data_IF_484387624053
#
_entry.id   IF_484387624053
#
_cell.length_a   1.000
_cell.length_b   1.000
_cell.length_c   1.000
_cell.angle_alpha   90.00
_cell.angle_beta   90.00
_cell.angle_gamma   90.00
#
_symmetry.space_group_name_H-M   'P 1'
#
loop_
_entity.id
_entity.type
_entity.pdbx_description
1 polymer ?
#
# COMPACT_ATOMS: atom_id res chain seq x y z
N UNK A 1 11.73 -10.11 -28.56
CA UNK A 1 10.55 -10.40 -27.86
C UNK A 1 10.31 -9.38 -27.01
N UNK A 2 10.01 -8.22 -27.46
CA UNK A 2 9.95 -7.16 -26.51
C UNK A 2 8.67 -7.52 -25.05
N UNK A 3 9.15 -7.45 -23.85
CA UNK A 3 8.24 -7.20 -22.63
C UNK A 3 7.73 -6.12 -22.69
N UNK A 4 6.08 -6.35 -22.93
CA UNK A 4 5.25 -5.28 -23.21
C UNK A 4 5.15 -4.97 -21.46
N UNK A 5 5.64 -3.65 -21.41
CA UNK A 5 5.15 -2.75 -20.47
C UNK A 5 4.38 -2.91 -20.05
N UNK A 6 3.56 -3.14 -19.28
CA UNK A 6 1.79 -3.14 -18.75
C UNK A 6 2.43 -1.80 -17.76
N UNK A 7 2.00 -0.78 -18.47
CA UNK A 7 1.85 0.25 -17.52
C UNK A 7 0.48 -0.12 -16.31
N UNK A 8 0.92 -0.42 -15.50
CA UNK A 8 -0.17 -0.99 -14.12
C UNK A 8 -0.90 0.15 -13.91
N UNK A 9 -2.22 -0.15 -14.25
CA UNK A 9 -3.39 1.55 -14.13
C UNK A 9 -3.12 1.91 -12.60
N UNK A 10 -2.45 1.34 -11.44
CA UNK A 10 -2.40 1.02 -10.49
C UNK A 10 -1.80 2.61 -9.69
N UNK A 11 -1.38 3.71 -10.19
CA UNK A 11 -0.92 4.90 -10.16
C UNK A 11 -1.54 5.48 -9.20
N UNK A 12 -2.63 5.49 -9.23
CA UNK A 12 -3.96 6.22 -8.68
C UNK A 12 -3.97 5.82 -6.92
N UNK A 13 -3.92 4.88 -6.96
CA UNK A 13 -3.69 4.09 -5.39
C UNK A 13 -2.80 4.51 -4.24
N UNK A 14 -1.32 5.08 -5.12
CA UNK A 14 -0.09 5.28 -4.54
C UNK A 14 -0.26 6.08 -3.62
N UNK A 15 -0.15 6.38 -2.41
CA UNK A 15 -0.09 7.42 -1.14
C UNK A 15 -1.59 7.48 -0.46
N UNK A 16 -2.47 6.71 -1.07
CA UNK A 16 -4.07 6.32 -0.32
C UNK A 16 -3.87 5.38 0.37
N UNK A 17 -5.23 5.58 1.25
CA UNK A 17 -5.58 4.51 2.36
C UNK A 17 -6.66 3.81 1.84
N UNK A 18 -6.15 2.00 1.70
CA UNK A 18 -7.72 1.47 1.31
C UNK A 18 -8.52 1.53 2.12
N UNK A 19 -9.04 2.12 3.01
CA UNK A 19 -10.06 3.10 3.79
C UNK A 19 -10.87 4.00 2.96
N UNK A 20 -9.79 4.36 2.10
CA UNK A 20 -10.18 6.01 1.43
C UNK A 20 -10.68 4.96 0.14
N UNK A 21 -10.62 4.52 -0.32
CA UNK A 21 -11.07 4.02 -1.64
C UNK A 21 -12.83 3.61 -1.90
N UNK A 22 -13.43 4.33 -2.48
CA UNK A 22 -14.63 3.65 -2.70
C UNK A 22 -14.95 2.66 -3.50
N UNK A 23 -16.61 2.20 -3.40
CA UNK A 23 -17.01 1.00 -3.68
C UNK A 23 -16.37 0.83 -5.54
N UNK A 24 -16.57 1.44 -6.13
CA UNK A 24 -16.01 1.66 -7.20
C UNK A 24 -14.59 1.48 -8.09
N UNK A 25 -13.63 1.91 -6.84
CA UNK A 25 -12.71 1.94 -7.10
C UNK A 25 -12.04 0.47 -6.34
N UNK A 26 -12.69 0.13 -4.78
CA UNK A 26 -12.25 -1.24 -4.63
C UNK A 26 -12.42 -2.66 -5.92
N UNK A 27 -13.49 -2.16 -6.62
CA UNK A 27 -14.06 -3.09 -7.65
C UNK A 27 -12.88 -2.93 -9.14
N UNK A 28 -12.70 -1.96 -9.59
CA UNK A 28 -11.61 -1.58 -9.85
C UNK A 28 -10.44 -2.40 -10.16
N UNK A 29 -9.86 -1.87 -8.77
CA UNK A 29 -8.13 -2.52 -8.31
C UNK A 29 -8.74 -4.10 -7.73
N UNK A 30 -9.74 -4.45 -8.01
CA UNK A 30 -9.81 -6.01 -7.20
C UNK A 30 -8.51 -6.92 -8.09
N UNK A 31 -8.45 -7.79 -6.92
CA UNK A 31 -7.28 -8.53 -7.34
C UNK A 31 -5.82 -8.07 -7.64
N UNK A 32 -5.58 -6.29 -7.71
CA UNK A 32 -4.32 -5.49 -7.61
C UNK A 32 -3.33 -6.41 -5.93
N UNK A 33 -1.90 -6.44 -6.35
CA UNK A 33 -1.43 -6.40 -5.45
C UNK A 33 -0.94 -4.82 -4.57
N UNK A 34 -0.76 -4.82 -3.29
CA UNK A 34 -0.90 -3.87 -2.30
C UNK A 34 -0.10 -3.81 -1.68
N UNK A 35 0.88 -2.65 -1.33
CA UNK A 35 2.14 -2.81 -0.12
C UNK A 35 1.66 -1.65 0.72
N UNK A 36 1.32 -2.13 2.04
CA UNK A 36 1.75 -0.60 3.12
C UNK A 36 2.60 -1.21 4.12
N UNK A 37 3.28 -0.26 4.51
CA UNK A 37 3.90 -0.82 5.77
C UNK A 37 3.18 -1.16 6.81
N UNK A 38 3.95 -2.22 7.24
CA UNK A 38 3.96 -3.41 8.50
C UNK A 38 3.19 -1.64 9.70
N UNK A 39 3.19 -1.64 10.45
CA UNK A 39 2.97 -1.35 11.60
C UNK A 39 4.33 -1.80 12.75
N UNK A 40 5.10 -0.83 12.75
CA UNK A 40 6.07 -1.40 13.92
C UNK A 40 5.42 -0.43 14.91
N UNK A 41 5.38 -1.16 16.22
CA UNK A 41 4.82 -0.28 16.84
C UNK A 41 5.97 0.37 17.34
N UNK A 42 6.37 1.85 16.64
CA UNK A 42 7.07 2.93 17.34
C UNK A 42 6.45 3.32 18.67
N UNK A 43 7.12 3.04 20.06
CA UNK A 43 6.96 3.48 21.19
C UNK A 43 6.77 4.88 21.00
N UNK A 44 7.17 5.45 20.24
CA UNK A 44 6.88 6.80 19.90
C UNK A 44 5.19 7.21 20.08
N UNK A 45 4.84 7.49 20.93
CA UNK A 45 3.43 8.20 21.29
C UNK A 45 3.15 9.42 20.39
N UNK A 46 2.09 9.59 19.28
CA UNK A 46 2.19 10.54 18.78
C UNK A 46 1.48 11.25 20.05
N UNK A 47 1.92 13.02 20.43
CA UNK A 47 1.09 13.38 21.64
C UNK A 47 0.00 14.17 20.31
N UNK A 48 -0.96 13.92 20.71
CA UNK A 48 -2.49 14.39 19.90
C UNK A 48 -3.00 14.94 21.05
N UNK A 49 -3.32 16.49 21.05
CA UNK A 49 -3.53 17.13 22.45
C UNK A 49 -3.32 16.99 23.92
N UNK A 50 -1.75 17.12 23.77
CA UNK A 50 -1.04 16.75 25.14
C UNK A 50 -1.40 14.83 25.27
N UNK A 51 -2.15 14.04 24.83
CA UNK A 51 -2.71 12.48 25.29
C UNK A 51 -1.72 11.53 23.71
N UNK A 52 -0.66 10.89 24.75
CA UNK A 52 -0.12 9.86 24.17
C UNK A 52 -1.56 9.12 22.90
N UNK A 53 -1.20 9.51 22.02
CA UNK A 53 -2.03 8.57 20.20
C UNK A 53 -0.88 7.30 20.00
N UNK A 54 -1.25 6.42 19.81
CA UNK A 54 -1.14 5.72 19.06
C UNK A 54 -1.61 5.92 17.60
N UNK A 55 -1.22 6.21 16.61
CA UNK A 55 -1.14 6.56 15.25
C UNK A 55 -1.29 4.54 14.47
N UNK A 56 -2.45 4.40 14.66
CA UNK A 56 -2.93 3.31 14.18
C UNK A 56 -3.21 3.55 13.02
N UNK A 57 -3.40 4.67 11.57
CA UNK A 57 -3.80 4.97 11.19
C UNK A 57 -3.35 4.94 9.55
N UNK A 58 -1.72 4.37 9.57
CA UNK A 58 -1.03 4.38 8.80
C UNK A 58 -1.04 3.11 7.38
N UNK A 59 -1.82 2.97 7.03
CA UNK A 59 -2.22 2.03 6.55
C UNK A 59 -1.63 2.26 4.79
N UNK A 60 -1.34 3.13 4.25
CA UNK A 60 -1.18 4.24 3.13
C UNK A 60 0.09 3.09 2.01
N UNK A 61 -0.74 3.20 0.92
CA UNK A 61 -0.38 2.25 -0.18
C UNK A 61 0.77 3.00 -0.82
N UNK A 62 2.14 1.92 -0.66
CA UNK A 62 3.45 2.44 -1.20
C UNK A 62 3.89 1.95 -2.70
N UNK A 63 3.22 0.68 -2.95
CA UNK A 63 3.18 -0.06 -4.06
C UNK A 63 1.80 -0.54 -3.77
N UNK A 64 1.74 -0.66 -5.78
CA UNK A 64 0.38 -1.65 -6.49
C UNK A 64 1.10 -1.87 -7.74
N UNK A 65 0.56 -2.85 -7.71
CA UNK A 65 0.57 -4.13 -9.25
C UNK A 65 -0.05 -5.18 -9.59
N UNK A 66 0.89 -6.06 -10.23
CA UNK A 66 -0.03 -7.22 -10.75
C UNK A 66 1.03 -8.32 -9.75
N UNK A 67 1.80 -8.29 -9.32
CA UNK A 67 2.61 -9.22 -8.53
C UNK A 67 3.10 -8.70 -7.46
N UNK A 68 3.34 -9.80 -6.23
CA UNK A 68 4.68 -9.14 -4.92
C UNK A 68 5.84 -8.96 -5.81
N UNK A 69 6.40 -9.64 -6.52
CA UNK A 69 7.79 -9.62 -6.85
C UNK A 69 7.83 -7.85 -7.59
N UNK A 70 6.86 -7.67 -8.50
CA UNK A 70 6.37 -6.27 -8.94
C UNK A 70 6.41 -5.26 -7.75
N UNK A 71 5.95 -5.35 -7.02
CA UNK A 71 5.74 -4.55 -5.91
C UNK A 71 7.35 -4.14 -5.21
N UNK A 72 8.15 -5.15 -4.54
CA UNK A 72 9.23 -5.90 -3.77
C UNK A 72 10.44 -4.74 -4.87
N UNK A 73 10.54 -4.89 -6.57
CA UNK A 73 11.19 -3.69 -7.02
C UNK A 73 10.48 -2.37 -7.30
N UNK A 74 9.73 -1.75 -7.29
CA UNK A 74 8.82 -0.83 -7.10
C UNK A 74 9.57 -0.18 -5.69
N UNK A 75 9.06 -0.54 -4.11
CA UNK A 75 10.06 -0.43 -3.11
C UNK A 75 11.26 -0.26 -3.28
N UNK A 76 12.04 -1.03 -3.71
CA UNK A 76 13.76 -1.22 -3.59
C UNK A 76 14.55 -0.12 -4.52
N UNK A 77 13.36 0.49 -5.71
CA UNK A 77 14.07 1.63 -6.77
C UNK A 77 13.21 2.74 -5.68
N UNK A 78 12.56 2.59 -5.04
CA UNK A 78 12.47 3.92 -3.75
C UNK A 78 13.21 3.95 -2.49
N UNK A 79 14.14 3.16 -2.54
CA UNK A 79 14.95 3.39 -1.12
C UNK A 79 14.38 2.48 -0.20
N UNK A 80 13.44 1.71 -0.17
CA UNK A 80 12.45 1.28 0.61
C UNK A 80 12.93 -0.12 0.76
N UNK A 81 12.95 -0.60 2.67
CA UNK A 81 12.89 -1.79 2.43
C UNK A 81 11.84 -2.75 2.53
N UNK A 82 11.43 -3.82 1.82
CA UNK A 82 10.35 -4.65 1.52
C UNK A 82 9.48 -5.27 2.81
N UNK A 83 10.86 -5.35 3.97
CA UNK A 83 10.99 -6.21 4.68
C UNK A 83 9.78 -5.42 5.79
N UNK A 84 9.76 -4.17 5.74
CA UNK A 84 8.76 -3.42 6.06
C UNK A 84 7.44 -3.20 5.86
N UNK A 85 7.00 -4.08 4.66
CA UNK A 85 5.83 -3.88 4.20
C UNK A 85 4.97 -4.94 4.66
N UNK A 86 3.85 -5.28 4.26
CA UNK A 86 3.02 -6.01 4.14
C UNK A 86 2.23 -6.21 2.47
N UNK A 87 2.18 -7.51 1.98
CA UNK A 87 1.88 -7.32 0.20
C UNK A 87 0.41 -8.28 1.06
N UNK A 88 -0.59 -7.69 -0.04
CA UNK A 88 -1.93 -8.39 0.10
C UNK A 88 -2.37 -8.13 -1.13
N UNK A 89 -3.74 -8.92 -1.48
CA UNK A 89 -4.50 -8.79 -2.83
C UNK A 89 -5.39 -8.02 -2.12
N UNK A 90 -6.16 -6.59 -2.87
CA UNK A 90 -7.13 -6.05 -2.75
C UNK A 90 -8.20 -7.29 -3.33
N UNK A 91 -9.30 -7.18 -1.90
CA UNK A 91 -10.67 -8.18 -1.85
C UNK A 91 -11.12 -7.10 -2.50
N UNK A 92 -12.25 -8.24 -3.78
CA UNK A 92 -13.88 -7.47 -4.53
C UNK A 92 -14.51 -7.01 -2.70
N UNK A 93 -15.39 -6.29 -3.14
CA UNK A 93 -16.22 -5.82 -1.82
C UNK A 93 -17.39 -7.17 -1.84
N UNK A 94 -17.95 -7.75 -1.53
CA UNK A 94 -18.88 -8.72 -0.72
C UNK A 94 -18.32 -9.81 -1.66
#
# INVERSE_FOLDING_TARGET
MAATKQQSGTEGLIGRRVEELSLTERLEYANKWVAFRIYTPTTEMVVRDGQPAIDLHSRRIEAAGESAQELVAQLRRKNLDPAEFEFTILKQPY
#
